data_IF_587832854517
#
_entry.id   IF_587832854517
#
_cell.length_a   1.000
_cell.length_b   1.000
_cell.length_c   1.000
_cell.angle_alpha   90.00
_cell.angle_beta   90.00
_cell.angle_gamma   90.00
#
_symmetry.space_group_name_H-M   'P 1'
#
loop_
_entity.id
_entity.type
_entity.pdbx_description
1 polymer ?
#
# COMPACT_ATOMS: atom_id res chain seq x y z
N UNK A 1 52.30 -7.48 -19.96
CA UNK A 1 51.76 -8.02 -18.72
C UNK A 1 50.06 -7.13 -18.48
N UNK A 2 49.49 -7.28 -18.42
CA UNK A 2 47.85 -6.59 -18.43
C UNK A 2 47.53 -6.88 -17.07
N UNK A 3 47.69 -6.26 -15.64
CA UNK A 3 47.46 -5.99 -14.49
C UNK A 3 45.77 -5.91 -14.67
N UNK A 4 44.45 -7.09 -14.99
CA UNK A 4 43.15 -6.81 -14.92
C UNK A 4 42.81 -6.21 -13.51
N UNK A 5 42.17 -5.28 -13.18
CA UNK A 5 41.82 -4.69 -12.50
C UNK A 5 40.64 -5.53 -12.45
N UNK A 6 40.50 -6.54 -10.99
CA UNK A 6 39.67 -6.97 -10.82
C UNK A 6 38.58 -6.37 -10.28
N UNK A 7 37.01 -6.30 -10.77
CA UNK A 7 35.78 -5.36 -10.36
C UNK A 7 35.91 -5.72 -9.06
N UNK A 8 36.41 -5.23 -7.96
CA UNK A 8 34.92 -5.69 -6.08
C UNK A 8 34.52 -4.18 -6.23
N UNK A 9 33.69 -3.93 -6.51
CA UNK A 9 32.27 -3.20 -6.34
C UNK A 9 32.06 -3.98 -5.11
N UNK A 10 32.55 -3.19 -3.91
CA UNK A 10 32.55 -3.51 -2.56
C UNK A 10 30.55 -2.82 -2.34
N UNK A 11 29.92 -3.46 -2.64
CA UNK A 11 28.94 -3.13 -2.12
C UNK A 11 28.86 -3.57 -0.19
N UNK A 12 29.30 -2.59 0.10
CA UNK A 12 29.36 -2.75 1.62
C UNK A 12 27.50 -1.65 2.09
N UNK A 13 26.54 -2.68 1.92
CA UNK A 13 25.40 -2.52 2.58
C UNK A 13 25.34 -1.85 3.90
N UNK A 14 26.07 -0.17 3.73
CA UNK A 14 25.87 0.79 5.02
C UNK A 14 24.53 1.47 5.38
N UNK A 15 23.40 0.00 5.42
CA UNK A 15 22.41 0.57 6.54
C UNK A 15 22.50 1.09 7.69
N UNK A 16 22.14 2.37 7.72
CA UNK A 16 22.12 3.05 8.90
C UNK A 16 21.40 2.57 9.88
N UNK A 17 22.15 2.70 11.36
CA UNK A 17 21.67 1.68 12.50
C UNK A 17 19.79 2.56 13.12
N UNK A 18 19.62 3.40 12.22
CA UNK A 18 18.52 3.97 12.48
C UNK A 18 17.20 3.45 11.34
N UNK A 19 17.44 3.06 10.41
CA UNK A 19 17.08 2.38 9.56
C UNK A 19 16.32 1.23 9.22
N UNK A 20 14.62 1.25 8.93
CA UNK A 20 14.15 0.22 9.24
C UNK A 20 14.07 -0.35 7.75
N UNK A 21 14.19 -2.07 7.47
CA UNK A 21 13.64 -2.44 6.47
C UNK A 21 12.31 -2.93 6.25
N UNK A 22 12.18 -2.14 4.81
CA UNK A 22 10.66 -2.44 4.91
C UNK A 22 10.36 -3.06 3.36
N UNK A 23 9.00 -3.72 3.71
CA UNK A 23 8.64 -4.47 1.51
C UNK A 23 7.56 -4.10 1.33
N UNK A 24 7.12 -3.53 0.14
CA UNK A 24 6.02 -3.21 -0.69
C UNK A 24 5.33 -4.30 -0.71
N UNK A 25 3.97 -4.19 0.20
CA UNK A 25 3.03 -5.32 -0.15
C UNK A 25 1.74 -4.67 -0.84
N UNK A 26 0.95 -5.50 -1.71
CA UNK A 26 -0.31 -5.09 -2.52
C UNK A 26 -1.13 -5.97 -1.82
N UNK A 27 -2.16 -5.49 -0.49
CA UNK A 27 -3.74 -5.87 -0.85
C UNK A 27 -4.61 -5.86 -1.76
N UNK A 28 -5.08 -6.89 -1.97
CA UNK A 28 -6.26 -6.96 -2.66
C UNK A 28 -7.37 -7.00 -1.73
N UNK A 29 -8.40 -6.30 -2.22
CA UNK A 29 -9.97 -5.84 -1.63
C UNK A 29 -10.83 -6.28 -2.50
N UNK A 30 -10.74 -7.14 -3.66
CA UNK A 30 -11.43 -8.02 -4.59
C UNK A 30 -12.26 -6.76 -5.47
N UNK A 31 -12.92 -6.99 -6.07
CA UNK A 31 -14.41 -6.62 -7.05
C UNK A 31 -14.72 -5.22 -6.96
N UNK A 32 -15.17 -5.63 -5.70
CA UNK A 32 -16.12 -4.47 -5.05
C UNK A 32 -15.83 -3.70 -4.29
N UNK A 33 -14.15 -3.15 -4.36
CA UNK A 33 -13.14 -2.35 -3.97
C UNK A 33 -12.91 -1.31 -5.02
N UNK A 34 -13.07 -0.28 -4.78
CA UNK A 34 -11.93 0.76 -5.48
C UNK A 34 -11.52 1.82 -4.44
N UNK A 35 -10.03 2.33 -4.68
CA UNK A 35 -8.87 1.16 -5.61
C UNK A 35 -9.14 -0.27 -4.86
N UNK A 36 -9.18 -1.33 -6.05
CA UNK A 36 -8.93 -2.75 -5.58
C UNK A 36 -7.48 -3.39 -4.72
N UNK A 37 -6.53 -2.45 -5.27
CA UNK A 37 -5.20 -2.69 -4.69
C UNK A 37 -4.73 -1.80 -3.79
N UNK A 38 -4.72 -2.05 -2.92
CA UNK A 38 -4.30 -1.58 -1.67
C UNK A 38 -2.63 -1.51 -1.66
N UNK A 39 -2.09 -0.57 -1.67
CA UNK A 39 -0.08 -0.38 -1.43
C UNK A 39 0.08 -0.29 0.34
N UNK A 40 0.77 -1.13 0.69
CA UNK A 40 1.22 -1.20 2.21
C UNK A 40 2.39 -1.69 2.40
N UNK A 41 2.72 -2.11 3.65
CA UNK A 41 4.43 -2.16 3.92
C UNK A 41 4.30 -3.09 4.95
N UNK A 42 5.72 -3.79 4.81
CA UNK A 42 6.03 -5.12 5.99
C UNK A 42 7.41 -4.49 6.69
N UNK A 43 7.59 -5.04 7.48
CA UNK A 43 8.89 -4.34 8.24
C UNK A 43 9.74 -5.81 8.09
N UNK A 44 10.84 -5.94 7.74
CA UNK A 44 10.90 -7.41 7.18
C UNK A 44 12.10 -7.88 7.95
N UNK A 45 13.11 -7.02 8.24
CA UNK A 45 14.79 -7.83 8.69
C UNK A 45 15.24 -7.20 9.70
N UNK A 46 14.90 -6.41 10.25
CA UNK A 46 15.53 -5.98 11.72
C UNK A 46 14.59 -5.54 12.84
N UNK A 47 14.14 -6.24 13.60
CA UNK A 47 13.24 -6.21 14.92
C UNK A 47 14.14 -4.91 15.83
N UNK A 48 14.97 -4.86 16.08
CA UNK A 48 15.98 -3.53 16.77
C UNK A 48 16.66 -2.88 16.03
N UNK A 49 16.52 -1.52 16.36
CA UNK A 49 17.38 -0.35 15.23
C UNK A 49 18.23 0.84 16.63
N UNK A 50 18.63 1.66 16.11
CA UNK A 50 19.36 2.71 17.07
C UNK A 50 20.54 1.64 18.10
N UNK A 51 21.15 1.16 17.19
CA UNK A 51 22.30 0.13 17.93
C UNK A 51 21.46 -0.90 19.35
N UNK A 52 20.49 -1.38 19.16
CA UNK A 52 19.86 -2.24 19.69
C UNK A 52 18.59 -1.51 20.79
N UNK A 53 18.85 0.13 20.96
CA UNK A 53 17.40 0.46 21.91
C UNK A 53 15.88 0.64 21.64
N UNK A 54 16.19 0.63 20.54
CA UNK A 54 14.52 0.96 19.83
C UNK A 54 14.45 -0.33 18.83
N UNK A 55 12.95 -0.46 18.44
CA UNK A 55 12.39 -1.13 17.49
C UNK A 55 11.72 -0.71 16.41
N UNK A 56 11.53 -1.25 15.30
CA UNK A 56 11.20 -1.16 14.26
C UNK A 56 9.75 -1.32 14.27
N UNK A 57 9.30 -0.05 13.92
CA UNK A 57 7.41 -0.51 13.75
C UNK A 57 6.96 0.24 12.96
N UNK A 58 5.48 -0.57 12.67
CA UNK A 58 5.26 -0.17 11.09
C UNK A 58 4.45 1.03 11.43
N UNK A 59 4.66 1.90 10.92
CA UNK A 59 3.85 3.25 10.98
C UNK A 59 2.32 3.36 9.89
N UNK A 60 1.54 3.39 10.90
CA UNK A 60 0.42 3.20 9.90
C UNK A 60 -1.13 4.60 10.02
N UNK A 61 -1.81 4.63 8.98
CA UNK A 61 -2.82 5.31 8.46
C UNK A 61 -4.30 5.08 8.18
N UNK A 62 -5.00 5.49 8.39
CA UNK A 62 -5.99 5.00 7.37
C UNK A 62 -6.89 5.97 6.44
N UNK A 63 -7.00 4.92 5.17
CA UNK A 63 -7.53 5.47 4.18
C UNK A 63 -9.12 5.58 4.08
N UNK A 64 -9.35 6.16 3.44
CA UNK A 64 -10.84 5.70 3.30
C UNK A 64 -11.23 5.07 1.35
N UNK A 65 -11.59 3.98 1.07
CA UNK A 65 -11.85 3.39 -0.09
C UNK A 65 -13.23 3.22 -0.28
N UNK A 66 -14.06 3.02 -1.60
CA UNK A 66 -15.08 3.18 -1.83
C UNK A 66 -15.49 1.47 -1.62
N UNK A 67 -16.66 0.92 -1.06
CA UNK A 67 -16.99 -0.46 -1.52
C UNK A 67 -18.53 -0.35 -2.20
N UNK A 68 -18.58 -0.90 -2.73
CA UNK A 68 -19.93 -1.64 -3.38
C UNK A 68 -20.63 -2.22 -2.98
N UNK A 69 -22.27 -1.50 -2.59
CA UNK A 69 -23.17 -2.11 -2.29
C UNK A 69 -23.89 -3.60 -2.67
N UNK A 70 -23.82 -4.72 -2.14
CA UNK A 70 -24.35 -5.74 -2.96
C UNK A 70 -25.60 -6.00 -2.48
N UNK A 71 -26.46 -4.97 -1.59
CA UNK A 71 -28.03 -5.46 -1.71
C UNK A 71 -28.95 -4.24 -2.44
N UNK A 72 -28.07 -3.54 -3.12
CA UNK A 72 -28.59 -2.49 -4.32
C UNK A 72 -28.68 -2.71 -5.59
N UNK A 73 -29.34 -3.22 -6.04
CA UNK A 73 -29.10 -3.45 -7.71
C UNK A 73 -30.00 -2.12 -8.28
N UNK A 74 -29.42 -0.94 -8.50
CA UNK A 74 -30.08 -0.34 -9.29
C UNK A 74 -30.12 -0.49 -11.06
N UNK A 75 -31.45 -0.60 -11.69
CA UNK A 75 -31.89 -1.00 -13.06
C UNK A 75 -31.36 0.73 -13.95
N UNK A 76 -30.36 0.17 -14.85
CA UNK A 76 -30.26 1.21 -15.83
C UNK A 76 -31.00 1.59 -16.67
N UNK A 77 -31.58 3.00 -16.36
CA UNK A 77 -32.74 3.62 -17.80
C UNK A 77 -31.99 3.03 -19.17
N UNK A 78 -33.25 2.56 -19.87
CA UNK A 78 -33.19 2.09 -21.34
C UNK A 78 -32.16 3.03 -22.14
N UNK A 79 -31.33 2.74 -22.77
CA UNK A 79 -30.23 3.89 -23.48
C UNK A 79 -29.17 4.37 -22.69
N UNK A 80 -29.08 3.95 -21.17
CA UNK A 80 -28.02 4.60 -20.35
C UNK A 80 -26.29 3.92 -20.74
N UNK A 81 -25.68 4.90 -21.25
CA UNK A 81 -24.45 4.65 -21.26
C UNK A 81 -23.54 4.36 -20.42
N UNK A 82 -23.56 2.96 -19.72
CA UNK A 82 -22.90 2.54 -18.55
C UNK A 82 -21.18 2.72 -18.96
N UNK A 83 -20.37 4.30 -18.01
CA UNK A 83 -19.29 4.70 -18.82
C UNK A 83 -18.66 5.99 -18.07
N UNK A 84 -17.56 6.20 -18.35
CA UNK A 84 -17.11 7.60 -17.53
C UNK A 84 -17.83 8.37 -18.30
N UNK A 85 -18.74 9.11 -19.37
CA UNK A 85 -19.18 9.71 -20.14
C UNK A 85 -20.43 9.29 -19.74
N UNK A 86 -20.88 9.71 -18.88
CA UNK A 86 -21.83 9.71 -17.76
C UNK A 86 -22.41 9.37 -16.56
N UNK A 87 -21.27 9.22 -15.69
CA UNK A 87 -21.86 8.86 -14.61
C UNK A 87 -23.02 9.43 -14.01
N UNK A 88 -23.83 8.63 -13.38
CA UNK A 88 -25.11 9.04 -13.24
C UNK A 88 -24.91 9.17 -11.48
N UNK A 89 -25.40 10.66 -10.98
CA UNK A 89 -25.71 10.68 -9.52
C UNK A 89 -25.64 9.47 -8.60
N UNK A 90 -26.80 9.14 -8.98
CA UNK A 90 -27.08 7.36 -8.65
C UNK A 90 -25.88 6.59 -8.20
N UNK A 91 -24.92 6.61 -8.92
CA UNK A 91 -23.46 5.64 -8.95
C UNK A 91 -22.90 5.88 -7.39
N UNK A 92 -23.16 7.37 -6.36
CA UNK A 92 -23.13 7.48 -5.22
C UNK A 92 -23.89 6.95 -4.33
N UNK A 93 -25.01 6.16 -4.60
CA UNK A 93 -25.83 5.76 -3.99
C UNK A 93 -25.44 3.95 -3.96
N UNK A 94 -24.63 3.82 -5.13
CA UNK A 94 -23.79 2.28 -4.95
C UNK A 94 -23.44 1.75 -4.20
N UNK A 95 -22.35 3.09 -4.16
CA UNK A 95 -20.87 2.92 -2.74
C UNK A 95 -21.08 3.13 -1.71
N UNK A 96 -20.19 3.08 -0.82
CA UNK A 96 -20.27 3.66 0.36
C UNK A 96 -18.73 3.78 1.22
N UNK A 97 -18.60 4.60 1.97
CA UNK A 97 -16.84 4.84 2.40
C UNK A 97 -16.63 3.72 3.23
N UNK A 98 -15.64 2.86 3.36
CA UNK A 98 -15.00 1.83 4.40
C UNK A 98 -13.40 2.15 4.12
N UNK A 99 -13.64 2.09 5.71
CA UNK A 99 -12.21 2.40 6.60
C UNK A 99 -11.38 1.74 6.41
N UNK A 100 -9.60 1.54 5.47
CA UNK A 100 -8.85 0.67 6.01
C UNK A 100 -7.42 1.12 6.79
N UNK A 101 -6.94 0.80 7.72
CA UNK A 101 -5.45 0.65 7.70
C UNK A 101 -4.61 0.34 7.08
N UNK A 102 -3.51 1.12 6.78
CA UNK A 102 -2.68 0.82 5.49
C UNK A 102 -1.20 0.99 6.91
N UNK A 103 -0.53 0.14 6.73
CA UNK A 103 1.26 0.61 7.24
C UNK A 103 1.74 1.59 5.80
N UNK A 104 2.44 2.25 5.85
CA UNK A 104 2.67 3.15 4.91
C UNK A 104 4.40 3.18 4.70
N UNK A 105 5.06 3.05 6.16
CA UNK A 105 6.53 2.92 6.69
C UNK A 105 6.68 1.97 7.59
N UNK A 106 8.30 1.81 7.58
CA UNK A 106 8.76 1.67 9.40
C UNK A 106 9.62 2.65 10.16
N UNK A 107 9.21 2.78 10.86
CA UNK A 107 9.76 3.85 11.80
C UNK A 107 10.82 2.96 13.38
N UNK A 108 12.05 3.51 13.19
CA UNK A 108 12.33 3.41 14.84
C UNK A 108 12.22 3.98 15.76
N UNK A 109 11.64 3.20 16.61
CA UNK A 109 10.45 4.19 17.58
C UNK A 109 10.99 3.46 19.23
N UNK A 110 10.81 4.41 20.33
CA UNK A 110 10.30 3.46 21.47
C UNK A 110 9.43 1.81 21.26
#
# INVERSE_FOLDING_TARGET
>A
MKHRHRRSFMEMDSMQQWQCEMKIVWKDLGVDYFPRYLRSVECTERERCWYGHFRCKPRSFTVKILKRRRDKCLAAAPNTRIGINGLHPDLKRLWVWEEHAVNFCCDCSL
#
